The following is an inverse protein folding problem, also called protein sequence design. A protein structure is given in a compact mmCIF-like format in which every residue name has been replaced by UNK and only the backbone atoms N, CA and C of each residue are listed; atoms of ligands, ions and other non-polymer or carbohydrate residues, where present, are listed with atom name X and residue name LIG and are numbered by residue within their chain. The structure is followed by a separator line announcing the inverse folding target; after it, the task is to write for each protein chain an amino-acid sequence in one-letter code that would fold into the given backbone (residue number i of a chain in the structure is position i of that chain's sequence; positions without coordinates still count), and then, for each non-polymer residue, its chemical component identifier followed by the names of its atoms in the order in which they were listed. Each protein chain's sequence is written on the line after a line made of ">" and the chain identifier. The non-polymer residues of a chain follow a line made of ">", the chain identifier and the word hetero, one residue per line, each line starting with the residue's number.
data_IF_641201506791
#
_entry.id   IF_641201506791
#
_cell.length_a   1.000
_cell.length_b   1.000
_cell.length_c   1.000
_cell.angle_alpha   90.00
_cell.angle_beta   90.00
_cell.angle_gamma   90.00
#
_symmetry.space_group_name_H-M   'P 1'
#
loop_
_entity.id
_entity.type
_entity.pdbx_description
1 polymer ?
#
# COMPACT_ATOMS: atom_id res chain seq x y z
N UNK A 1 7.58 18.35 -22.30
CA UNK A 1 6.05 18.10 -22.14
C UNK A 1 6.23 18.28 -20.87
N UNK A 2 5.99 18.31 -21.32
CA UNK A 2 5.43 18.76 -20.34
C UNK A 2 5.03 17.67 -19.84
N UNK A 3 5.12 18.20 -19.07
CA UNK A 3 4.21 17.59 -17.99
C UNK A 3 4.01 15.92 -17.76
N UNK A 4 4.86 15.60 -18.12
CA UNK A 4 5.57 13.73 -18.44
C UNK A 4 6.25 13.99 -16.96
N UNK A 5 5.75 12.98 -16.26
CA UNK A 5 6.68 12.70 -15.16
C UNK A 5 7.11 11.01 -15.21
N UNK A 6 8.70 10.92 -15.32
CA UNK A 6 9.03 9.80 -15.05
C UNK A 6 9.84 9.28 -13.66
N UNK A 7 9.17 8.21 -13.07
CA UNK A 7 9.89 8.11 -11.79
C UNK A 7 10.70 6.57 -12.22
N UNK A 8 11.40 6.20 -11.60
CA UNK A 8 12.07 5.04 -11.30
C UNK A 8 11.13 4.02 -10.63
N UNK A 9 11.40 2.29 -10.49
CA UNK A 9 10.84 1.75 -9.87
C UNK A 9 11.19 1.47 -8.34
N UNK A 10 12.45 2.53 -8.18
CA UNK A 10 12.87 2.78 -6.62
C UNK A 10 11.72 4.14 -6.29
N UNK A 11 11.83 4.98 -6.92
CA UNK A 11 10.85 6.50 -6.40
C UNK A 11 9.59 5.90 -6.54
N UNK A 12 9.02 5.05 -6.89
CA UNK A 12 7.72 4.42 -6.84
C UNK A 12 7.18 3.76 -5.74
N UNK A 13 8.32 2.85 -5.18
CA UNK A 13 8.86 2.08 -4.00
C UNK A 13 8.42 3.33 -3.02
N UNK A 14 9.39 4.69 -2.74
CA UNK A 14 9.54 5.43 -2.00
C UNK A 14 8.21 6.62 -1.64
N UNK A 15 7.11 6.34 -3.16
CA UNK A 15 5.93 6.81 -2.82
C UNK A 15 5.01 5.61 -2.21
N UNK A 16 5.15 4.66 -2.17
CA UNK A 16 3.89 3.68 -1.70
C UNK A 16 4.67 3.38 -0.28
N UNK A 17 5.75 3.84 0.28
CA UNK A 17 5.98 4.07 1.49
C UNK A 17 5.41 5.10 1.99
N UNK A 18 5.37 6.03 1.57
CA UNK A 18 5.04 7.30 2.07
C UNK A 18 3.67 7.03 2.30
N UNK A 19 2.99 6.83 1.33
CA UNK A 19 1.33 5.93 1.49
C UNK A 19 0.64 5.36 2.46
N UNK A 20 1.85 4.30 2.44
CA UNK A 20 1.64 3.33 3.59
C UNK A 20 1.57 4.01 5.10
N UNK A 21 2.55 4.82 5.32
CA UNK A 21 3.17 4.81 6.82
C UNK A 21 1.84 6.36 6.55
N UNK A 22 1.42 6.94 5.93
CA UNK A 22 -0.41 8.09 5.84
C UNK A 22 -1.49 7.04 6.18
N UNK A 23 -1.08 5.79 5.56
CA UNK A 23 -2.71 5.13 6.05
C UNK A 23 -2.35 4.19 7.70
N UNK A 24 -1.40 4.33 7.60
CA UNK A 24 -0.92 3.79 9.27
C UNK A 24 -1.51 4.48 10.00
N UNK A 25 -0.67 6.38 9.85
CA UNK A 25 -1.22 7.22 10.82
C UNK A 25 -2.89 7.42 11.02
N UNK A 26 -3.45 7.23 9.62
CA UNK A 26 -4.98 7.32 9.81
C UNK A 26 -6.04 6.22 10.40
N UNK A 27 -5.54 4.98 10.38
CA UNK A 27 -5.81 4.19 11.22
C UNK A 27 -5.39 3.89 12.63
N UNK A 28 -4.05 4.63 12.97
CA UNK A 28 -4.10 5.07 14.45
C UNK A 28 -5.31 6.06 15.06
N UNK A 29 -5.53 7.14 14.17
CA UNK A 29 -6.30 7.95 14.47
C UNK A 29 -7.87 7.40 14.88
N UNK A 30 -7.68 6.76 14.05
CA UNK A 30 -9.21 6.27 14.13
C UNK A 30 -9.62 5.33 15.06
N UNK A 31 -8.42 3.90 15.26
CA UNK A 31 -8.98 2.63 16.68
C UNK A 31 -8.84 4.11 17.95
N UNK A 32 -7.98 5.17 18.00
CA UNK A 32 -8.54 6.12 19.32
C UNK A 32 -9.62 6.59 19.44
N UNK A 33 -9.88 6.30 18.68
CA UNK A 33 -12.21 6.80 18.34
C UNK A 33 -12.80 5.69 18.43
N UNK A 34 -12.11 4.40 18.90
CA UNK A 34 -13.05 3.11 18.16
C UNK A 34 -13.29 2.84 20.13
N UNK A 35 -14.19 2.17 20.33
CA UNK A 35 -14.22 1.19 22.05
C UNK A 35 -13.33 0.20 21.70
N UNK A 36 -12.69 0.34 22.99
CA UNK A 36 -11.50 -1.33 23.38
C UNK A 36 -12.34 -2.18 23.34
N UNK A 37 -12.04 -3.55 23.09
CA UNK A 37 -12.51 -4.58 23.18
C UNK A 37 -12.89 -5.58 22.11
N UNK A 38 -12.44 -6.44 21.60
CA UNK A 38 -12.37 -7.47 20.83
C UNK A 38 -13.81 -8.10 20.54
N UNK A 39 -14.27 -7.82 19.40
CA UNK A 39 -15.82 -8.77 18.87
C UNK A 39 -15.80 -10.07 18.39
N UNK A 40 -16.45 -10.79 19.39
CA UNK A 40 -16.99 -12.50 18.83
C UNK A 40 -18.17 -12.40 18.14
N UNK A 41 -18.12 -13.22 17.14
CA UNK A 41 -19.41 -13.58 16.27
C UNK A 41 -19.36 -14.98 16.30
N UNK A 42 -20.83 -15.32 16.32
CA UNK A 42 -20.98 -16.75 16.83
C UNK A 42 -22.23 -17.00 15.99
N UNK A 43 -21.95 -17.98 15.19
CA UNK A 43 -22.86 -18.35 14.14
C UNK A 43 -23.72 -19.69 15.32
N UNK A 44 -24.65 -19.45 15.30
CA UNK A 44 -26.04 -20.49 15.76
C UNK A 44 -26.94 -20.52 14.97
N UNK A 45 -26.73 -21.53 14.16
CA UNK A 45 -27.57 -22.40 13.28
C UNK A 45 -27.76 -20.56 11.94
N UNK A 46 -29.05 -20.09 11.45
CA UNK A 46 -29.35 -18.99 10.74
C UNK A 46 -29.24 -17.87 11.51
N UNK A 47 -28.73 -17.43 12.59
CA UNK A 47 -28.42 -16.66 13.54
C UNK A 47 -26.89 -16.17 13.92
N UNK A 48 -26.52 -14.72 13.91
CA UNK A 48 -24.99 -14.47 14.55
C UNK A 48 -25.35 -14.19 16.02
N UNK A 49 -24.46 -14.13 16.91
CA UNK A 49 -24.53 -13.25 18.36
C UNK A 49 -23.18 -12.89 18.26
N UNK A 50 -23.53 -11.71 18.95
CA UNK A 50 -22.09 -10.69 19.43
C UNK A 50 -22.06 -10.90 20.63
N UNK A 51 -20.22 -10.77 20.91
CA UNK A 51 -20.08 -10.81 22.45
C UNK A 51 -18.71 -9.73 22.06
N UNK A 52 -18.70 -8.90 23.30
CA UNK A 52 -17.35 -8.51 23.28
C UNK A 52 -16.40 -8.67 24.64
N UNK A 53 -15.19 -9.56 24.07
CA UNK A 53 -14.34 -10.22 25.10
C UNK A 53 -12.98 -8.92 25.41
N UNK A 54 -13.04 -9.00 26.58
CA UNK A 54 -12.01 -8.26 26.81
C UNK A 54 -10.41 -8.90 27.43
N UNK A 55 -10.31 -10.33 27.12
CA UNK A 55 -9.36 -11.14 26.86
C UNK A 55 -9.68 -12.34 28.26
N UNK A 56 -10.72 -11.92 29.07
CA UNK A 56 -11.24 -12.78 30.32
C UNK A 56 -12.13 -13.17 30.45
N UNK A 57 -13.28 -12.43 29.74
CA UNK A 57 -14.74 -12.59 30.00
C UNK A 57 -15.47 -12.28 28.70
N UNK A 58 -16.72 -12.71 28.42
CA UNK A 58 -17.32 -12.31 27.03
C UNK A 58 -18.39 -12.09 28.01
N UNK A 59 -18.77 -10.37 26.74
CA UNK A 59 -20.28 -9.78 27.58
C UNK A 59 -21.16 -9.86 26.11
N UNK A 60 -22.45 -10.78 26.04
CA UNK A 60 -23.21 -10.49 25.23
C UNK A 60 -23.92 -9.27 24.81
N UNK A 61 -23.64 -8.80 23.37
CA UNK A 61 -24.15 -7.71 22.86
C UNK A 61 -25.49 -7.80 22.31
N UNK A 62 -26.80 -7.26 23.07
CA UNK A 62 -27.82 -7.15 22.03
C UNK A 62 -28.06 -6.77 20.92
N UNK A 63 -29.10 -7.11 20.10
CA UNK A 63 -29.38 -6.67 18.97
C UNK A 63 -29.66 -5.46 18.70
N UNK A 64 -30.17 -4.85 19.27
CA UNK A 64 -30.67 -3.57 19.80
C UNK A 64 -29.49 -2.55 19.60
N UNK A 65 -28.13 -3.24 20.16
CA UNK A 65 -26.78 -2.35 20.47
C UNK A 65 -25.97 -2.93 18.88
N UNK A 66 -26.39 -2.68 18.05
CA UNK A 66 -26.01 -3.18 16.91
C UNK A 66 -24.63 -2.08 16.46
N UNK A 67 -25.00 -0.69 16.63
CA UNK A 67 -23.82 0.42 16.26
C UNK A 67 -22.54 0.05 17.26
N UNK A 68 -22.95 -0.44 18.46
CA UNK A 68 -22.07 -0.67 19.49
C UNK A 68 -20.76 -1.54 18.43
N UNK A 69 -21.57 -2.87 18.04
CA UNK A 69 -20.46 -3.92 17.48
C UNK A 69 -20.45 -4.10 16.60
N UNK A 70 -20.54 -2.87 15.76
CA UNK A 70 -19.91 -2.16 14.54
C UNK A 70 -19.28 -1.75 14.93
N UNK A 71 -18.85 -0.68 16.02
CA UNK A 71 -17.87 -0.02 16.50
C UNK A 71 -16.32 -1.24 16.60
N UNK A 72 -16.94 -2.26 16.93
CA UNK A 72 -15.89 -3.43 17.37
C UNK A 72 -15.69 -3.74 16.36
N UNK A 73 -16.62 -4.22 15.41
CA UNK A 73 -15.58 -4.76 13.98
C UNK A 73 -15.19 -4.14 13.21
N UNK A 74 -15.18 -2.51 12.79
CA UNK A 74 -14.46 -1.48 13.00
C UNK A 74 -13.22 -1.81 13.41
N UNK A 75 -12.93 -1.84 14.58
CA UNK A 75 -11.89 -1.57 15.12
C UNK A 75 -11.26 -2.88 14.78
N UNK A 76 -11.85 -4.46 14.55
CA UNK A 76 -10.96 -5.54 14.08
C UNK A 76 -10.74 -5.30 12.57
N UNK A 77 -11.32 -5.06 12.02
CA UNK A 77 -10.81 -4.39 10.53
C UNK A 77 -9.73 -3.62 10.49
N UNK A 78 -9.89 -3.07 11.22
CA UNK A 78 -8.65 -1.82 11.55
C UNK A 78 -7.18 -2.57 11.83
N UNK A 79 -7.38 -3.04 12.82
CA UNK A 79 -6.31 -3.50 13.32
C UNK A 79 -5.20 -4.45 12.09
N UNK A 80 -6.09 -5.22 11.94
CA UNK A 80 -5.85 -6.29 10.62
C UNK A 80 -5.41 -5.76 9.52
N UNK A 81 -5.80 -4.95 9.04
CA UNK A 81 -5.40 -3.60 8.23
C UNK A 81 -3.65 -2.62 8.28
N UNK A 82 -4.02 -2.44 9.80
CA UNK A 82 -2.27 -2.36 10.46
C UNK A 82 -1.82 -2.95 10.08
N UNK A 83 -1.77 -4.52 10.60
CA UNK A 83 -1.03 -5.34 10.53
C UNK A 83 -0.59 -5.60 9.00
N UNK A 84 -1.19 -5.55 8.07
CA UNK A 84 -0.91 -5.88 6.78
C UNK A 84 -0.02 -4.06 5.99
N UNK A 85 -0.27 -3.22 6.41
CA UNK A 85 0.62 -2.11 6.35
C UNK A 85 1.73 -1.95 6.41
N UNK A 86 2.28 -2.54 8.10
CA UNK A 86 3.22 -2.46 8.60
C UNK A 86 4.09 -3.88 8.80
N UNK A 87 3.46 -4.93 7.80
CA UNK A 87 4.57 -6.08 6.96
C UNK A 87 4.69 -5.34 5.55
N UNK A 88 3.83 -4.40 4.69
CA UNK A 88 4.08 -4.04 4.21
C UNK A 88 5.58 -3.12 3.90
N UNK A 89 5.68 -2.08 4.60
CA UNK A 89 6.68 -1.38 5.40
C UNK A 89 7.77 -2.37 5.40
N UNK A 90 7.78 -3.27 6.14
CA UNK A 90 8.43 -3.84 6.68
C UNK A 90 9.75 -4.66 5.34
N UNK A 91 8.91 -5.22 4.51
CA UNK A 91 8.90 -5.08 2.63
C UNK A 91 9.68 -4.33 2.37
N UNK A 92 9.00 -3.54 1.96
CA UNK A 92 9.82 -2.21 1.29
C UNK A 92 10.94 -1.71 2.12
N UNK A 93 11.18 -1.59 3.58
CA UNK A 93 12.49 -1.29 4.11
C UNK A 93 13.66 -2.48 3.74
N UNK A 94 13.13 -3.54 3.67
CA UNK A 94 14.29 -4.37 2.82
C UNK A 94 14.51 -4.46 1.92
N UNK A 95 13.57 -4.36 0.87
CA UNK A 95 13.51 -3.47 -0.73
C UNK A 95 14.68 -2.82 -0.18
N UNK A 96 14.72 -1.22 0.69
CA UNK A 96 15.57 -0.29 0.17
C UNK A 96 17.51 -0.65 0.61
N UNK A 97 17.02 -1.93 1.43
CA UNK A 97 18.47 -2.35 1.82
C UNK A 97 19.03 -2.98 1.28
N UNK A 98 18.58 -3.30 0.04
CA UNK A 98 19.00 -4.21 -1.13
C UNK A 98 18.78 -3.88 -2.36
N UNK A 99 18.28 -2.82 -2.61
CA UNK A 99 18.14 -2.42 -3.80
C UNK A 99 19.26 -1.72 -4.48
N UNK A 100 19.47 -1.99 -5.90
CA UNK A 100 20.36 -0.77 -6.93
C UNK A 100 20.23 -0.16 -7.45
N UNK A 101 20.62 1.02 -7.19
CA UNK A 101 19.68 1.92 -7.87
C UNK A 101 20.62 3.10 -8.50
N UNK A 102 21.91 2.34 -9.23
CA UNK A 102 23.38 3.56 -9.24
C UNK A 102 23.03 4.54 -10.32
N UNK A 103 21.84 4.56 -11.11
CA UNK A 103 21.57 5.24 -11.95
C UNK A 103 22.47 5.19 -13.44
N UNK A 104 23.72 4.49 -13.53
CA UNK A 104 24.54 4.46 -14.26
C UNK A 104 24.26 4.44 -15.80
N UNK A 105 23.22 3.26 -16.04
CA UNK A 105 22.56 2.74 -17.21
C UNK A 105 21.97 4.38 -18.23
N UNK A 106 21.41 5.05 -16.89
CA UNK A 106 20.72 6.33 -18.08
C UNK A 106 21.74 7.34 -17.94
N UNK A 107 22.89 7.41 -16.94
CA UNK A 107 23.84 8.29 -17.27
C UNK A 107 24.76 8.13 -18.87
N UNK A 108 24.70 6.67 -19.28
CA UNK A 108 25.22 6.56 -20.09
C UNK A 108 24.39 7.18 -21.59
N UNK A 109 23.28 7.36 -21.10
CA UNK A 109 22.47 7.81 -22.52
C UNK A 109 21.96 9.76 -22.80
N UNK A 110 22.85 10.23 -21.73
CA UNK A 110 22.55 11.54 -21.25
C UNK A 110 23.15 12.13 -22.36
N UNK A 111 23.20 13.50 -22.92
CA UNK A 111 23.83 13.95 -24.31
C UNK A 111 25.03 14.37 -23.90
N UNK A 112 25.70 14.32 -22.87
CA UNK A 112 26.93 14.78 -22.30
C UNK A 112 27.89 13.28 -22.03
N UNK A 113 27.72 12.27 -22.52
CA UNK A 113 27.89 11.18 -22.20
C UNK A 113 28.59 10.62 -24.28
N UNK A 114 29.74 9.97 -23.39
CA UNK A 114 30.44 9.84 -25.11
C UNK A 114 30.05 8.90 -25.69
N UNK A 115 29.01 7.85 -24.74
CA UNK A 115 28.02 6.49 -25.28
C UNK A 115 26.96 7.29 -26.22
N UNK A 116 26.44 8.65 -25.98
CA UNK A 116 25.45 8.80 -26.07
C UNK A 116 25.15 8.33 -27.77
N UNK A 117 25.66 8.88 -28.39
CA UNK A 117 25.76 8.99 -30.30
C UNK A 117 25.39 7.22 -30.23
N UNK A 118 26.51 6.76 -30.15
CA UNK A 118 26.10 5.09 -30.01
C UNK A 118 24.62 4.62 -30.01
N UNK A 119 24.03 5.13 -28.39
CA UNK A 119 22.85 4.80 -28.05
C UNK A 119 21.87 5.30 -28.67
N UNK A 120 22.02 6.27 -28.89
CA UNK A 120 19.98 6.87 -29.09
C UNK A 120 19.66 6.25 -30.18
N UNK A 121 20.20 5.59 -31.04
CA UNK A 121 19.40 4.99 -31.93
C UNK A 121 18.58 3.34 -31.52
N UNK A 122 18.94 3.37 -30.36
CA UNK A 122 18.45 1.89 -29.95
C UNK A 122 18.08 2.34 -28.80
N UNK A 123 17.99 3.07 -28.18
CA UNK A 123 17.49 3.25 -26.47
C UNK A 123 17.21 4.58 -26.78
N UNK A 124 15.83 4.67 -25.95
CA UNK A 124 15.53 5.98 -25.55
C UNK A 124 15.97 6.85 -24.29
N UNK A 125 15.63 8.30 -24.01
CA UNK A 125 15.75 8.59 -22.83
C UNK A 125 14.55 7.78 -21.68
N UNK A 126 15.15 7.48 -20.32
CA UNK A 126 13.80 6.95 -19.22
C UNK A 126 12.63 7.18 -19.75
N UNK A 127 12.77 8.33 -19.27
CA UNK A 127 10.98 9.27 -19.67
C UNK A 127 10.49 8.80 -20.32
N UNK A 128 11.15 8.91 -22.12
CA UNK A 128 10.77 8.45 -22.91
C UNK A 128 9.61 6.97 -23.00
N UNK A 129 10.52 5.55 -22.64
CA UNK A 129 10.56 4.70 -22.10
C UNK A 129 9.36 4.73 -21.40
N UNK A 130 9.18 5.40 -20.41
CA UNK A 130 8.11 4.92 -19.50
C UNK A 130 6.97 5.37 -20.19
N UNK A 131 6.98 6.71 -20.74
CA UNK A 131 5.84 7.46 -21.70
C UNK A 131 5.13 6.55 -22.44
N UNK A 132 6.07 5.59 -23.55
CA UNK A 132 5.84 4.97 -24.44
C UNK A 132 5.18 3.89 -23.74
N UNK A 133 5.69 2.96 -22.49
CA UNK A 133 5.28 2.00 -22.13
C UNK A 133 3.76 2.01 -21.07
N UNK A 134 3.98 3.35 -20.66
CA UNK A 134 2.66 3.83 -19.81
C UNK A 134 1.30 4.01 -21.33
N UNK A 135 1.22 4.30 -21.98
CA UNK A 135 0.32 4.44 -23.83
C UNK A 135 0.16 2.92 -24.22
N UNK A 136 1.01 2.18 -24.04
CA UNK A 136 1.19 0.94 -24.64
C UNK A 136 -0.09 0.18 -24.01
N UNK A 137 -0.76 -0.58 -25.33
CA UNK A 137 -2.29 -1.62 -24.94
C UNK A 137 -1.88 -2.49 -24.12
N UNK A 138 -0.80 -3.01 -23.11
CA UNK A 138 -0.54 -4.15 -22.54
C UNK A 138 -0.52 -3.42 -21.09
N UNK A 139 0.02 -1.86 -20.95
CA UNK A 139 0.11 -1.54 -19.87
C UNK A 139 -2.15 -0.96 -19.31
N UNK A 140 -2.51 -0.72 -20.79
CA UNK A 140 -3.51 0.08 -20.33
C UNK A 140 -4.46 -1.76 -20.24
N UNK A 141 -4.01 -2.72 -20.14
CA UNK A 141 -5.12 -3.81 -20.02
C UNK A 141 -4.33 -4.29 -18.61
N UNK A 142 -3.46 -3.72 -18.12
CA UNK A 142 -3.30 -4.43 -16.76
C UNK A 142 -3.56 -4.26 -15.55
N UNK A 143 -5.31 -5.01 -16.05
CA UNK A 143 -5.77 -5.69 -14.25
C UNK A 143 -5.48 -6.78 -14.18
N UNK A 144 -4.84 -7.53 -14.34
CA UNK A 144 -4.04 -7.98 -13.79
C UNK A 144 -3.27 -8.00 -12.54
#
# INVERSE_FOLDING_TARGET
>A
MEGVFFISFYETMLLQQEQLQQKLTDIEKQLQQLPEGKLICTRCGNRTKWYRSDGHTKTYIPKDQKPYASQLAIRRYLLEKQKEYQKNLDALAYYFRHSYNSGKAEQLLTYDSAYHSLLAEHFQPVSQELQTWESSPYNKNKNY
#
